data_IF_379959703204
#
_entry.id   IF_379959703204
#
_cell.length_a   1.000
_cell.length_b   1.000
_cell.length_c   1.000
_cell.angle_alpha   90.00
_cell.angle_beta   90.00
_cell.angle_gamma   90.00
#
_symmetry.space_group_name_H-M   'P 1'
#
loop_
_entity.id
_entity.type
_entity.pdbx_description
1 polymer ?
#
# COMPACT_ATOMS: atom_id res chain seq x y z
N UNK A 1 10.03 -6.12 11.38
CA UNK A 1 10.01 -5.14 10.40
C UNK A 1 9.85 -6.22 8.94
N UNK A 2 8.28 -6.46 8.83
CA UNK A 2 8.43 -6.73 7.60
C UNK A 2 8.78 -5.91 6.42
N UNK A 3 9.27 -6.54 4.95
CA UNK A 3 9.42 -5.66 3.56
C UNK A 3 8.79 -6.50 2.92
N UNK A 4 8.61 -5.60 1.65
CA UNK A 4 7.06 -5.99 0.25
C UNK A 4 8.31 -6.61 -0.95
N UNK A 5 8.11 -7.42 -1.46
CA UNK A 5 9.18 -8.07 -2.36
C UNK A 5 8.14 -7.38 -3.68
N UNK A 6 6.56 -7.17 -3.41
CA UNK A 6 5.89 -6.94 -4.62
C UNK A 6 4.75 -5.43 -3.88
N UNK A 7 4.42 -4.73 -5.08
CA UNK A 7 3.34 -3.82 -4.52
C UNK A 7 2.44 -3.82 -6.19
N UNK A 8 0.79 -3.81 -5.65
CA UNK A 8 0.21 -3.22 -7.13
C UNK A 8 -0.69 -2.75 -6.73
N UNK A 9 -1.47 -1.14 -6.82
CA UNK A 9 -2.41 -0.45 -7.03
C UNK A 9 -3.35 -1.31 -7.12
N UNK A 10 -4.98 -1.35 -6.53
CA UNK A 10 -6.30 -1.78 -7.26
C UNK A 10 -7.02 -0.81 -7.17
N UNK A 11 -8.49 -1.02 -7.89
CA UNK A 11 -9.45 0.16 -7.62
C UNK A 11 -9.68 0.28 -6.26
N UNK A 12 -10.39 1.34 -5.84
CA UNK A 12 -11.10 1.77 -4.62
C UNK A 12 -10.01 2.14 -3.19
N UNK A 13 -8.87 2.13 -3.58
CA UNK A 13 -7.69 2.32 -2.71
C UNK A 13 -6.71 1.62 -1.84
N UNK A 14 -6.83 -0.05 -2.70
CA UNK A 14 -6.30 -1.19 -2.21
C UNK A 14 -5.21 -1.36 -3.30
N UNK A 15 -3.97 -1.99 -2.19
CA UNK A 15 -3.14 -2.61 -2.70
C UNK A 15 -2.65 -3.42 -2.24
N UNK A 16 -2.10 -4.31 -3.49
CA UNK A 16 -2.40 -5.95 -3.40
C UNK A 16 -0.51 -5.87 -3.49
N UNK A 17 -0.85 -6.48 -2.18
CA UNK A 17 0.46 -6.40 -1.20
C UNK A 17 1.61 -7.91 -1.29
N UNK A 18 2.52 -8.35 -1.48
CA UNK A 18 3.30 -9.55 -1.36
C UNK A 18 4.86 -8.90 -0.46
N UNK A 19 4.92 -9.83 0.25
CA UNK A 19 5.61 -9.55 1.41
C UNK A 19 6.99 -10.54 1.45
N UNK A 20 8.40 -10.35 2.27
CA UNK A 20 9.34 -11.22 2.30
C UNK A 20 9.05 -12.74 2.72
N UNK A 21 7.90 -13.09 3.50
CA UNK A 21 7.51 -14.89 3.93
C UNK A 21 6.73 -15.14 2.60
N UNK A 22 6.83 -14.46 1.43
CA UNK A 22 5.83 -15.00 0.59
C UNK A 22 4.27 -15.04 0.54
N UNK A 23 3.75 -14.81 2.03
CA UNK A 23 2.46 -14.07 2.16
C UNK A 23 1.98 -12.66 1.20
N UNK A 24 0.54 -13.19 0.88
CA UNK A 24 -0.18 -12.16 -0.05
C UNK A 24 -1.34 -11.79 0.69
N UNK A 25 -1.11 -10.44 0.33
CA UNK A 25 -2.47 -9.56 1.38
C UNK A 25 -3.12 -8.56 0.78
N UNK A 26 -4.39 -7.98 0.71
CA UNK A 26 -5.14 -6.69 0.00
C UNK A 26 -5.15 -6.16 1.46
N UNK A 27 -4.15 -4.37 1.10
CA UNK A 27 -4.46 -3.73 1.94
C UNK A 27 -5.52 -2.68 1.34
N UNK A 28 -6.58 -2.09 2.49
CA UNK A 28 -7.55 -1.07 2.14
C UNK A 28 -7.01 0.08 3.05
N UNK A 29 -6.20 1.29 2.05
CA UNK A 29 -5.85 2.14 2.55
C UNK A 29 -7.17 3.16 2.91
N UNK A 30 -8.31 3.26 2.52
CA UNK A 30 -9.39 4.21 2.28
C UNK A 30 -9.52 4.50 3.93
N UNK A 31 -9.25 4.32 4.68
CA UNK A 31 -9.18 4.88 6.42
C UNK A 31 -8.08 6.04 6.50
N UNK A 32 -6.92 6.10 5.29
CA UNK A 32 -6.11 7.34 5.84
C UNK A 32 -6.21 8.80 4.99
N UNK A 33 -7.74 7.90 3.77
CA UNK A 33 -7.76 9.39 2.34
C UNK A 33 -8.94 10.54 3.00
N UNK A 34 -9.00 10.36 4.39
CA UNK A 34 -9.63 11.77 4.90
C UNK A 34 -8.37 12.36 5.72
N UNK A 35 -6.99 12.19 5.72
CA UNK A 35 -6.18 12.45 6.28
C UNK A 35 -5.52 13.93 5.33
N UNK A 36 -4.68 14.97 5.49
CA UNK A 36 -4.56 15.94 4.86
C UNK A 36 -3.10 15.47 4.07
N UNK A 37 -2.56 14.72 4.69
CA UNK A 37 -1.24 14.29 3.93
C UNK A 37 -1.58 13.21 2.65
N UNK A 38 -2.75 12.21 2.73
CA UNK A 38 -3.24 11.56 1.71
C UNK A 38 -4.11 11.81 0.62
N UNK A 39 -4.29 13.30 0.51
CA UNK A 39 -5.51 14.13 -0.01
C UNK A 39 -4.77 14.28 -1.78
N UNK A 40 -3.60 14.08 -1.64
CA UNK A 40 -2.85 13.93 -3.47
C UNK A 40 -3.59 12.59 -3.65
N UNK A 41 -3.31 11.50 -3.42
CA UNK A 41 -3.93 10.36 -3.47
C UNK A 41 -5.62 10.19 -3.97
N UNK A 42 -6.31 11.11 -4.08
CA UNK A 42 -7.55 11.38 -4.74
C UNK A 42 -7.41 11.02 -5.86
N UNK A 43 -6.55 11.59 -6.73
CA UNK A 43 -6.40 11.40 -7.82
C UNK A 43 -5.67 10.13 -8.22
N UNK A 44 -6.65 9.24 -9.34
CA UNK A 44 -6.01 8.05 -9.57
C UNK A 44 -4.57 8.26 -10.01
N UNK A 45 -4.14 9.29 -10.76
CA UNK A 45 -2.92 9.00 -11.79
C UNK A 45 -1.68 8.85 -10.53
N UNK A 46 -1.97 9.64 -9.43
CA UNK A 46 -1.04 9.64 -8.06
C UNK A 46 -1.11 8.38 -7.68
N UNK A 47 -1.91 7.67 -7.19
CA UNK A 47 -2.20 6.79 -6.81
C UNK A 47 -1.81 5.56 -7.25
N UNK A 48 -1.84 5.28 -8.37
CA UNK A 48 -1.58 4.39 -9.58
C UNK A 48 -0.08 4.42 -9.31
N UNK A 49 0.85 5.49 -9.17
CA UNK A 49 2.01 6.16 -9.05
C UNK A 49 3.01 5.45 -8.11
N UNK A 50 2.39 4.47 -7.25
CA UNK A 50 3.10 3.83 -6.11
C UNK A 50 4.12 3.22 -6.38
N UNK A 51 4.90 3.29 -5.66
CA UNK A 51 6.85 3.20 -5.71
C UNK A 51 7.09 2.43 -3.98
N UNK A 52 7.38 0.72 -4.57
CA UNK A 52 7.63 0.45 -3.63
C UNK A 52 9.07 0.37 -3.35
N UNK A 53 9.91 0.79 -1.99
CA UNK A 53 11.03 1.11 -1.03
C UNK A 53 11.25 0.14 -0.27
N UNK A 54 10.55 -1.30 -0.48
CA UNK A 54 10.72 -2.52 0.29
C UNK A 54 10.19 -2.41 1.82
N UNK A 55 10.58 -1.71 2.65
CA UNK A 55 10.12 -1.35 4.30
C UNK A 55 9.13 -0.44 3.72
N UNK A 56 8.95 0.46 3.20
CA UNK A 56 7.99 1.62 3.04
C UNK A 56 7.13 1.51 1.29
N UNK A 57 6.40 1.96 1.06
CA UNK A 57 5.74 2.83 -0.05
C UNK A 57 5.25 3.95 0.08
N UNK A 58 6.03 4.67 -0.89
CA UNK A 58 5.83 6.60 -1.40
C UNK A 58 4.69 6.56 -2.64
N UNK A 59 4.39 7.72 -2.71
CA UNK A 59 3.76 8.36 -3.82
C UNK A 59 4.74 9.74 -3.31
N UNK A 60 4.47 10.27 -4.97
CA UNK A 60 5.37 11.88 -4.95
C UNK A 60 6.70 12.19 -4.21
N UNK A 61 7.92 11.10 -4.96
CA UNK A 61 8.97 11.17 -4.35
C UNK A 61 8.78 11.22 -2.85
N UNK A 62 8.22 10.60 -2.00
CA UNK A 62 8.11 10.50 -0.70
C UNK A 62 7.28 11.50 0.36
N UNK A 63 6.52 12.17 -0.20
CA UNK A 63 5.78 13.05 0.32
C UNK A 63 4.63 12.52 1.28
N UNK A 64 4.14 11.22 0.55
CA UNK A 64 2.91 10.64 1.39
C UNK A 64 3.70 9.21 1.14
N UNK A 65 3.49 8.43 2.85
CA UNK A 65 4.25 6.81 3.05
C UNK A 65 3.40 6.15 3.77
N UNK A 66 3.32 4.91 3.50
CA UNK A 66 3.02 3.65 3.96
C UNK A 66 3.87 2.73 4.35
N UNK A 67 4.52 2.66 6.03
CA UNK A 67 5.14 1.69 6.09
C UNK A 67 4.78 0.18 5.87
N UNK A 68 5.68 -1.06 5.42
CA UNK A 68 5.41 -2.13 4.78
C UNK A 68 4.39 -2.93 6.16
N UNK A 69 5.04 -2.37 7.35
CA UNK A 69 4.21 -3.28 8.47
C UNK A 69 3.30 -2.50 8.44
N UNK A 70 2.66 -1.01 8.54
CA UNK A 70 0.86 -0.90 8.56
C UNK A 70 -0.08 -1.81 7.34
N UNK A 71 0.97 -1.89 6.03
CA UNK A 71 0.61 -2.51 5.50
C UNK A 71 0.20 -4.14 5.69
N UNK A 72 1.22 -4.46 6.26
CA UNK A 72 0.51 -5.90 6.91
C UNK A 72 -0.43 -6.03 8.05
N UNK A 73 -0.44 -5.07 9.07
CA UNK A 73 -1.59 -4.83 9.79
C UNK A 73 -2.85 -4.80 9.59
N UNK A 74 -2.72 -3.91 8.39
CA UNK A 74 -4.20 -3.68 7.78
C UNK A 74 -4.50 -4.84 6.80
N UNK A 75 -3.89 -5.27 5.88
CA UNK A 75 -3.81 -6.18 4.91
C UNK A 75 -4.73 -7.33 5.68
N UNK A 76 -5.84 -7.74 4.56
CA UNK A 76 -6.08 -9.51 4.80
C UNK A 76 -5.70 -10.46 3.64
N UNK A 77 -5.61 -11.20 4.52
CA UNK A 77 -4.42 -12.24 3.54
C UNK A 77 -5.51 -13.02 2.44
N UNK A 78 -4.96 -13.26 1.39
CA UNK A 78 -5.42 -13.84 0.28
C UNK A 78 -5.50 -15.78 0.60
N UNK A 79 -6.64 -15.72 0.82
CA UNK A 79 -6.91 -17.58 1.16
C UNK A 79 -6.79 -17.97 0.11
N UNK A 80 -5.74 -18.80 -0.73
CA UNK A 80 -5.41 -19.54 -1.54
C UNK A 80 -6.73 -20.92 -1.25
N UNK A 81 -8.01 -20.60 -2.19
CA UNK A 81 -8.62 -22.04 -2.47
C UNK A 81 -7.78 -23.14 -3.06
#
# INVERSE_FOLDING_TARGET
MRFLTSITPLDGYRLACTFDNGIEKIADITQYMQAEAFKPLHNPNVFNNVQNRQYYVEWLDGEVDLTADTLWHIGIALQRV
#
